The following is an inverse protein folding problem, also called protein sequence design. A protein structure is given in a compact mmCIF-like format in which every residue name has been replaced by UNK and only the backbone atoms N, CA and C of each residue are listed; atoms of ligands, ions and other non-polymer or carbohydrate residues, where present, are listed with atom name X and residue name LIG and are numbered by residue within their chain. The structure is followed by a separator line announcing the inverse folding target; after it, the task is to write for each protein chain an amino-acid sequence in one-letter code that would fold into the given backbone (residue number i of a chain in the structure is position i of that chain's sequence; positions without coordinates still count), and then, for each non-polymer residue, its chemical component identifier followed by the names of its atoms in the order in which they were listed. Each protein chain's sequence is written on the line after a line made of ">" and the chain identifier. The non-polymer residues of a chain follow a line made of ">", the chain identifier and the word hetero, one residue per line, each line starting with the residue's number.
data_IF_203845445013
#
_entry.id   IF_203845445013
#
_cell.length_a   1.000
_cell.length_b   1.000
_cell.length_c   1.000
_cell.angle_alpha   90.00
_cell.angle_beta   90.00
_cell.angle_gamma   90.00
#
_symmetry.space_group_name_H-M   'P 1'
#
loop_
_entity.id
_entity.type
_entity.pdbx_description
1 polymer ?
#
# COMPACT_ATOMS: atom_id res chain seq x y z
N UNK A 1 18.83 10.72 -13.16
CA UNK A 1 18.09 10.04 -13.97
C UNK A 1 16.96 9.31 -13.19
N UNK A 2 16.05 9.53 -14.45
CA UNK A 2 14.18 8.68 -13.78
C UNK A 2 14.52 7.49 -13.88
N UNK A 3 14.29 6.39 -12.23
CA UNK A 3 14.31 4.94 -12.31
C UNK A 3 13.45 4.70 -12.67
N UNK A 4 13.66 3.49 -13.51
CA UNK A 4 12.32 2.47 -14.23
C UNK A 4 11.49 2.10 -12.96
N UNK A 5 10.37 2.18 -13.52
CA UNK A 5 9.17 1.40 -12.26
C UNK A 5 9.48 0.23 -11.98
N UNK A 6 9.04 0.01 -10.85
CA UNK A 6 9.33 -1.04 -10.21
C UNK A 6 10.72 -2.12 -10.14
N UNK A 7 11.45 -1.19 -9.40
CA UNK A 7 12.89 -1.62 -9.76
C UNK A 7 13.42 -2.81 -8.56
N UNK A 8 12.26 -3.30 -7.59
CA UNK A 8 13.03 -4.24 -6.63
C UNK A 8 11.71 -5.18 -7.51
N UNK A 9 11.25 -5.25 -8.69
CA UNK A 9 11.00 -6.52 -9.10
C UNK A 9 9.63 -7.52 -8.24
N UNK A 10 9.28 -6.59 -7.26
CA UNK A 10 7.61 -6.80 -6.96
C UNK A 10 7.14 -7.93 -7.57
N UNK A 11 6.71 -8.93 -7.35
CA UNK A 11 4.96 -9.68 -8.63
C UNK A 11 3.91 -8.35 -8.44
N UNK A 12 3.30 -9.19 -9.60
CA UNK A 12 1.98 -8.45 -9.15
C UNK A 12 1.09 -7.63 -8.14
N UNK A 13 1.37 -8.86 -7.35
CA UNK A 13 0.34 -8.74 -5.81
C UNK A 13 0.90 -8.42 -4.86
N UNK A 14 2.23 -8.51 -4.47
CA UNK A 14 3.11 -7.48 -3.85
C UNK A 14 3.14 -5.45 -4.52
N UNK A 15 3.38 -5.58 -5.44
CA UNK A 15 2.95 -4.04 -6.16
C UNK A 15 2.24 -3.56 -6.19
N UNK A 16 0.83 -4.07 -6.29
CA UNK A 16 -0.73 -3.43 -6.17
C UNK A 16 -0.87 -3.54 -4.37
N UNK A 17 -0.45 -4.21 -3.66
CA UNK A 17 -0.85 -4.08 -1.98
C UNK A 17 0.29 -3.23 -1.68
N UNK A 18 1.38 -2.56 -2.00
CA UNK A 18 1.95 -1.66 -1.62
C UNK A 18 1.36 -0.10 -2.27
N UNK A 19 0.74 -0.23 -3.42
CA UNK A 19 0.82 0.60 -4.61
C UNK A 19 -0.93 1.08 -3.77
N UNK A 20 -1.70 0.31 -3.13
CA UNK A 20 -3.27 0.54 -2.61
C UNK A 20 -2.79 0.62 -0.89
N UNK A 21 -1.65 0.23 -0.27
CA UNK A 21 -1.11 1.06 0.69
C UNK A 21 -1.10 2.32 0.96
N UNK A 22 -0.23 2.72 -0.11
CA UNK A 22 0.18 4.21 -0.35
C UNK A 22 -0.80 5.16 -0.28
N UNK A 23 -2.42 4.50 -1.36
CA UNK A 23 -2.81 5.83 -1.17
C UNK A 23 -3.31 5.73 -0.16
N UNK A 24 -3.60 4.60 0.95
CA UNK A 24 -4.66 4.85 2.02
C UNK A 24 -3.95 6.02 2.86
N UNK A 25 -2.60 5.76 2.94
CA UNK A 25 -1.58 6.88 3.27
C UNK A 25 -1.45 7.93 3.16
N UNK A 26 -1.68 8.65 2.12
CA UNK A 26 -2.22 9.38 1.35
C UNK A 26 -2.97 9.96 1.69
N UNK A 27 -3.88 9.41 2.14
CA UNK A 27 -5.54 9.86 2.75
C UNK A 27 -5.40 10.71 3.87
N UNK A 28 -6.06 11.94 4.06
CA UNK A 28 -5.89 12.80 5.39
C UNK A 28 -6.67 11.21 6.33
N UNK A 29 -6.02 11.46 7.74
CA UNK A 29 -6.45 10.40 8.19
C UNK A 29 -6.26 9.17 8.32
N UNK A 30 -5.70 8.25 6.99
CA UNK A 30 -5.39 7.37 6.65
C UNK A 30 -4.18 6.52 7.78
N UNK A 31 -3.49 7.14 7.58
CA UNK A 31 -2.14 6.95 8.35
C UNK A 31 -1.65 8.25 9.58
N UNK A 32 -1.13 7.75 10.44
CA UNK A 32 0.18 8.41 11.01
C UNK A 32 1.42 8.42 10.91
N UNK A 33 2.07 9.83 10.50
CA UNK A 33 3.31 9.64 10.18
C UNK A 33 3.96 10.01 11.04
N UNK A 34 5.83 8.85 11.43
CA UNK A 34 6.37 9.46 12.40
C UNK A 34 7.67 10.64 11.51
N UNK A 35 7.68 11.39 12.23
CA UNK A 35 8.15 13.11 11.59
C UNK A 35 9.67 12.76 11.36
N UNK A 36 10.42 11.65 12.23
CA UNK A 36 11.77 11.73 12.34
C UNK A 36 12.20 10.25 11.53
N UNK A 37 11.25 9.60 11.18
CA UNK A 37 11.82 8.45 10.26
C UNK A 37 10.96 8.91 8.71
N UNK A 38 9.93 9.06 8.82
CA UNK A 38 9.35 9.89 7.30
C UNK A 38 8.56 8.61 7.20
N UNK A 39 8.06 7.32 8.20
CA UNK A 39 7.32 5.81 8.11
C UNK A 39 5.87 6.35 8.45
N UNK A 40 5.50 5.81 7.55
CA UNK A 40 3.67 5.81 7.81
C UNK A 40 2.72 4.36 8.17
N UNK A 41 2.64 4.70 9.87
CA UNK A 41 1.15 3.50 10.21
C UNK A 41 -0.21 3.53 9.57
N UNK A 42 -0.53 3.22 8.70
CA UNK A 42 -1.91 2.63 8.40
C UNK A 42 -2.63 3.07 9.82
N UNK A 43 -3.78 3.56 9.96
CA UNK A 43 -4.80 3.62 10.89
C UNK A 43 -5.52 2.64 10.89
N UNK A 44 -6.00 2.52 9.84
CA UNK A 44 -7.19 1.34 9.10
C UNK A 44 -6.59 0.36 8.05
N UNK A 45 -6.42 -0.72 8.06
CA UNK A 45 -6.00 -1.86 6.61
C UNK A 45 -7.64 -1.72 6.42
N UNK A 46 -7.90 -1.68 4.91
CA UNK A 46 -8.90 -2.50 4.27
C UNK A 46 -9.42 -3.12 4.33
N UNK A 47 -10.69 -3.44 4.88
CA UNK A 47 -11.07 -4.71 4.65
C UNK A 47 -12.44 -5.11 3.50
N UNK A 48 -12.14 -5.89 2.91
CA UNK A 48 -13.22 -6.21 2.31
C UNK A 48 -14.51 -5.71 2.41
N UNK A 49 -15.58 -5.24 1.72
CA UNK A 49 -17.10 -5.77 2.28
C UNK A 49 -17.69 -5.76 0.97
N UNK A 50 -17.98 -7.16 0.93
CA UNK A 50 -18.65 -8.32 -0.28
C UNK A 50 -17.40 -8.06 -1.45
N UNK A 51 -17.81 -7.88 -2.90
CA UNK A 51 -17.06 -7.81 -3.57
C UNK A 51 -16.23 -6.16 -4.00
N UNK A 52 -15.75 -5.07 -3.12
CA UNK A 52 -15.10 -3.77 -3.37
C UNK A 52 -14.55 -3.97 -1.80
N UNK A 53 -13.73 -2.99 -2.01
CA UNK A 53 -12.95 -2.18 -0.59
C UNK A 53 -12.86 -0.73 -1.21
N UNK A 54 -12.94 0.04 0.38
CA UNK A 54 -12.47 1.24 0.09
C UNK A 54 -11.62 1.87 0.64
N UNK A 55 -10.67 2.26 -0.33
CA UNK A 55 -8.85 2.49 -0.07
C UNK A 55 -8.58 4.68 -0.63
N UNK A 56 -9.27 4.95 0.78
CA UNK A 56 -9.27 6.58 0.71
C UNK A 56 -10.32 7.13 -0.44
N UNK A 57 -10.17 7.66 -1.23
CA UNK A 57 -11.58 7.85 -1.90
C UNK A 57 -11.45 7.21 -3.20
N UNK A 58 -11.12 5.80 -2.91
CA UNK A 58 -11.24 4.89 -4.37
C UNK A 58 -11.76 4.03 -3.57
N UNK A 59 -12.77 3.11 -4.69
CA UNK A 59 -13.44 1.64 -4.49
C UNK A 59 -12.20 0.73 -5.66
N UNK A 60 -12.23 -0.23 -4.66
CA UNK A 60 -11.24 -1.31 -6.01
C UNK A 60 -11.65 -2.96 -5.31
N UNK A 61 -11.62 -3.41 -6.39
CA UNK A 61 -12.14 -4.93 -6.19
C UNK A 61 -11.47 -5.59 -5.11
N UNK A 62 -11.98 -6.38 -4.55
CA UNK A 62 -11.86 -7.30 -3.65
C UNK A 62 -10.81 -7.83 -3.59
N UNK A 63 -10.47 -8.50 -4.94
CA UNK A 63 -9.37 -9.45 -5.60
C UNK A 63 -8.46 -8.73 -5.81
N UNK A 64 -8.55 -7.03 -5.71
CA UNK A 64 -7.35 -6.31 -6.24
C UNK A 64 -6.60 -6.05 -4.63
N UNK A 65 -7.65 -5.99 -3.45
CA UNK A 65 -7.09 -5.58 -2.48
C UNK A 65 -6.61 -6.70 -1.55
N UNK A 66 -6.44 -8.14 -2.03
CA UNK A 66 -6.42 -9.50 -1.53
C UNK A 66 -5.14 -9.74 -0.48
N UNK A 67 -4.13 -8.33 -1.17
CA UNK A 67 -2.54 -8.86 -0.69
C UNK A 67 -2.51 -8.38 0.90
N UNK A 68 -3.54 -7.12 1.39
CA UNK A 68 -3.80 -6.58 2.42
C UNK A 68 -3.83 -8.10 3.46
N UNK A 69 -4.70 -8.96 3.41
CA UNK A 69 -4.64 -9.94 4.47
C UNK A 69 -4.11 -10.95 4.46
N UNK A 70 -2.76 -10.90 3.37
CA UNK A 70 -2.07 -11.77 2.96
C UNK A 70 -0.50 -11.43 3.70
N UNK A 71 0.02 -12.07 4.58
CA UNK A 71 0.71 -11.83 5.61
C UNK A 71 2.13 -12.09 4.79
N UNK A 72 2.65 -12.77 3.69
CA UNK A 72 3.13 -13.29 3.23
C UNK A 72 3.87 -11.85 2.10
N UNK A 73 2.79 -11.28 1.94
CA UNK A 73 3.24 -10.18 0.85
C UNK A 73 4.17 -9.15 1.87
N UNK A 74 3.36 -8.60 2.74
CA UNK A 74 3.59 -7.96 4.18
C UNK A 74 5.64 -8.22 4.59
N UNK A 75 5.71 -9.43 4.80
CA UNK A 75 6.96 -10.33 5.06
C UNK A 75 7.88 -10.01 3.54
N UNK A 76 7.38 -10.24 2.53
CA UNK A 76 8.26 -9.97 1.09
C UNK A 76 8.95 -8.19 1.06
N UNK A 77 7.84 -7.31 1.41
CA UNK A 77 8.12 -6.14 1.27
C UNK A 77 8.80 -5.37 2.38
N UNK A 78 8.50 -6.32 3.59
CA UNK A 78 9.54 -6.20 4.62
C UNK A 78 10.99 -6.46 4.27
N UNK A 79 11.37 -7.35 3.82
CA UNK A 79 12.66 -8.43 3.18
C UNK A 79 13.00 -6.85 2.39
N UNK A 80 12.26 -6.33 1.53
CA UNK A 80 12.75 -4.76 0.35
C UNK A 80 12.89 -3.61 1.37
N UNK A 81 12.86 -3.80 2.50
CA UNK A 81 12.56 -2.52 3.47
C UNK A 81 11.69 -1.24 2.52
N UNK A 82 10.35 -2.14 2.59
CA UNK A 82 9.21 -0.83 1.71
C UNK A 82 8.46 -1.23 3.09
N UNK A 83 8.18 -1.61 3.89
CA UNK A 83 7.11 -1.94 4.92
C UNK A 83 8.29 -2.10 6.19
N UNK A 84 7.53 -2.29 7.51
CA UNK A 84 7.51 -2.85 8.61
C UNK A 84 6.93 -4.32 8.39
N UNK A 85 7.38 -5.38 9.15
CA UNK A 85 7.09 -6.61 9.31
C UNK A 85 5.47 -6.24 10.11
N UNK A 86 4.78 -7.52 10.21
CA UNK A 86 3.79 -7.97 10.42
C UNK A 86 3.92 -8.23 12.12
N UNK A 87 4.86 -7.80 12.35
CA UNK A 87 5.44 -8.33 14.23
C UNK A 87 4.64 -7.43 14.99
N UNK A 88 4.27 -6.30 14.64
CA UNK A 88 3.81 -4.91 15.14
C UNK A 88 2.28 -5.64 15.01
N UNK A 89 1.78 -5.73 14.31
CA UNK A 89 0.09 -6.06 14.64
C UNK A 89 -0.49 -4.87 13.33
N UNK A 90 0.32 -4.14 12.87
CA UNK A 90 -0.33 -3.10 12.17
C UNK A 90 0.64 -2.65 11.16
N UNK A 91 0.13 -2.42 10.04
CA UNK A 91 0.66 -1.97 8.63
C UNK A 91 1.67 -0.62 8.65
N UNK A 92 3.24 -0.94 8.58
CA UNK A 92 3.61 0.46 8.26
C UNK A 92 4.57 0.41 7.01
N UNK A 93 4.01 1.07 6.11
CA UNK A 93 5.27 1.30 5.09
C UNK A 93 6.26 2.95 5.42
N UNK A 94 7.61 2.15 5.44
CA UNK A 94 8.73 2.96 5.66
C UNK A 94 8.76 4.06 4.28
N UNK A 95 9.45 5.22 4.94
CA UNK A 95 9.61 6.72 3.84
C UNK A 95 10.28 5.87 2.05
N UNK A 96 10.81 4.68 2.52
CA UNK A 96 11.23 4.48 1.01
C UNK A 96 9.63 3.23 0.36
N UNK A 97 9.01 3.14 1.04
CA UNK A 97 7.86 2.38 0.31
C UNK A 97 7.23 2.96 0.39
N UNK A 98 6.87 4.33 0.95
CA UNK A 98 5.75 5.28 0.40
C UNK A 98 6.04 5.81 -0.58
N UNK A 99 7.45 6.15 -0.95
CA UNK A 99 8.14 6.88 -2.75
C UNK A 99 7.91 5.96 -3.60
N UNK A 100 8.34 4.83 -3.15
CA UNK A 100 8.13 3.51 -4.30
C UNK A 100 7.46 3.31 -5.31
N UNK A 101 7.90 3.68 -6.76
CA UNK A 101 7.28 3.71 -7.55
C UNK A 101 7.07 2.67 -8.14
N UNK A 102 5.42 1.79 -7.93
CA UNK A 102 5.36 0.68 -8.46
C UNK A 102 4.74 0.06 -10.32
N UNK A 103 4.87 1.55 -10.45
CA UNK A 103 4.43 1.67 -12.21
C UNK A 103 2.74 1.79 -11.88
N UNK A 104 2.07 1.47 -11.24
CA UNK A 104 0.64 1.27 -10.91
C UNK A 104 0.10 2.45 -10.58
N UNK A 105 0.78 3.63 -10.23
CA UNK A 105 -0.25 4.62 -9.33
C UNK A 105 -1.35 5.35 -10.25
N UNK A 106 -0.91 5.24 -11.57
CA UNK A 106 -1.76 5.71 -12.60
C UNK A 106 -3.00 4.86 -12.84
N UNK A 107 -3.03 3.40 -12.84
CA UNK A 107 -4.22 2.75 -13.03
C UNK A 107 -5.26 2.53 -11.50
N UNK A 108 -4.89 3.34 -10.58
CA UNK A 108 -5.81 3.01 -9.45
C UNK A 108 -6.29 4.54 -9.60
N UNK A 109 -6.57 5.39 -10.25
CA UNK A 109 -6.70 6.92 -10.33
C UNK A 109 -8.51 6.90 -10.66
N UNK A 110 -9.24 5.76 -11.18
CA UNK A 110 -10.76 5.89 -11.80
C UNK A 110 -11.38 6.64 -10.42
N UNK A 111 -11.75 7.66 -10.46
CA UNK A 111 -12.21 8.37 -9.12
C UNK A 111 -13.72 7.95 -9.30
N UNK A 112 -14.40 7.33 -8.06
CA UNK A 112 -15.73 6.83 -8.27
C UNK A 112 -16.45 7.64 -8.06
N UNK A 113 -17.34 8.00 -9.54
CA UNK A 113 -18.74 8.02 -9.55
C UNK A 113 -19.40 7.24 -8.71
N UNK A 114 -19.86 7.85 -7.57
CA UNK A 114 -21.07 7.73 -6.59
C UNK A 114 -21.71 8.64 -5.81
#
# INVERSE_FOLDING_TARGET
>A
MAQRPNPLKLNKLQARTLVLAQVVARHPGGAVVNPESGDATLIQVPHAHGDHVHVGPYVVHARDASGFSNPAVWVALARKGLAHGPETGAVTLTKAGLEYDTGLGKNFMEESDH
#
